data_IF_159676664878
#
_entry.id   IF_159676664878
#
_cell.length_a   1.000
_cell.length_b   1.000
_cell.length_c   1.000
_cell.angle_alpha   90.00
_cell.angle_beta   90.00
_cell.angle_gamma   90.00
#
_symmetry.space_group_name_H-M   'P 1'
#
loop_
_entity.id
_entity.type
_entity.pdbx_description
1 polymer ?
#
# COMPACT_ATOMS: atom_id res chain seq x y z
N UNK A 1 -0.33 -24.92 10.35
CA UNK A 1 0.31 -23.32 10.16
C UNK A 1 -0.80 -22.91 9.93
N UNK A 2 -1.62 -22.97 10.53
CA UNK A 2 -3.43 -22.11 10.17
C UNK A 2 -3.58 -20.58 9.71
N UNK A 3 -2.64 -20.18 8.94
CA UNK A 3 -3.48 -18.92 9.22
C UNK A 3 -3.12 -17.89 7.75
N UNK A 4 -2.93 -17.07 7.29
CA UNK A 4 -2.81 -16.49 6.19
C UNK A 4 -1.63 -15.95 5.59
N UNK A 5 -1.13 -16.15 4.67
CA UNK A 5 0.54 -15.92 4.44
C UNK A 5 0.50 -14.08 4.57
N UNK A 6 1.31 -13.44 5.51
CA UNK A 6 1.22 -12.06 5.49
C UNK A 6 2.31 -11.69 4.92
N UNK A 7 2.42 -10.28 3.85
CA UNK A 7 3.31 -9.67 3.83
C UNK A 7 3.40 -8.09 3.94
N UNK A 8 3.63 -7.66 4.60
CA UNK A 8 4.37 -6.21 5.19
C UNK A 8 5.06 -5.37 3.76
N UNK A 9 4.42 -4.35 3.48
CA UNK A 9 4.68 -2.82 2.35
C UNK A 9 4.72 -1.78 3.02
N UNK A 10 5.67 -1.29 3.24
CA UNK A 10 5.94 0.13 3.70
C UNK A 10 7.30 0.58 2.46
N UNK A 11 6.89 2.16 2.70
CA UNK A 11 7.54 3.22 2.31
C UNK A 11 8.32 4.08 3.44
N UNK A 12 9.35 4.22 3.96
CA UNK A 12 10.06 4.67 4.89
C UNK A 12 11.27 5.74 4.06
N UNK A 13 11.36 6.81 4.65
CA UNK A 13 12.41 7.74 4.60
C UNK A 13 13.89 6.97 5.08
N UNK A 14 14.98 7.58 4.37
CA UNK A 14 15.95 6.89 4.49
C UNK A 14 16.51 6.85 6.23
N UNK A 15 16.00 7.88 6.50
CA UNK A 15 16.30 7.65 8.32
C UNK A 15 15.29 6.94 8.95
N UNK A 16 14.25 6.26 8.58
CA UNK A 16 13.34 5.26 8.79
C UNK A 16 12.16 5.56 9.71
N UNK A 17 11.56 6.99 8.70
CA UNK A 17 10.64 6.93 9.34
C UNK A 17 9.07 6.89 7.88
N UNK A 18 8.51 6.97 8.54
CA UNK A 18 6.99 6.75 7.60
C UNK A 18 5.74 7.86 7.28
N UNK A 19 6.32 8.91 8.08
CA UNK A 19 5.59 10.42 8.21
C UNK A 19 6.36 11.01 8.89
N UNK A 20 5.57 12.20 8.80
CA UNK A 20 6.19 13.65 8.93
C UNK A 20 5.15 14.12 10.20
N UNK A 21 5.46 15.09 10.65
CA UNK A 21 5.25 15.28 12.76
C UNK A 21 3.69 15.52 11.80
N UNK A 22 2.40 15.30 13.15
CA UNK A 22 0.98 15.48 13.24
C UNK A 22 1.34 16.84 12.70
N UNK A 23 -0.23 17.17 11.54
CA UNK A 23 -0.13 18.65 11.06
C UNK A 23 0.79 19.11 9.41
N UNK A 24 1.42 18.69 9.54
CA UNK A 24 2.56 18.61 8.28
C UNK A 24 1.73 17.92 7.49
N UNK A 25 1.92 18.42 6.01
CA UNK A 25 1.27 17.88 4.64
C UNK A 25 1.89 16.49 4.46
N UNK A 26 1.00 15.41 3.88
CA UNK A 26 1.44 14.12 3.69
C UNK A 26 2.50 13.89 2.71
N UNK A 27 3.82 13.65 3.10
CA UNK A 27 4.91 13.57 1.71
C UNK A 27 4.31 12.34 1.17
N UNK A 28 4.81 12.22 0.03
CA UNK A 28 5.05 10.97 -0.89
C UNK A 28 6.63 10.53 -0.92
N UNK A 29 6.34 9.34 0.11
CA UNK A 29 8.25 8.71 0.18
C UNK A 29 8.39 7.70 -1.10
N UNK A 30 7.60 7.68 -2.10
CA UNK A 30 7.75 6.99 -3.15
C UNK A 30 7.57 7.19 -4.60
N UNK A 31 8.36 7.12 -5.67
CA UNK A 31 8.20 7.57 -6.69
C UNK A 31 7.26 6.77 -7.49
N UNK A 32 6.98 7.27 -8.52
CA UNK A 32 5.71 6.35 -9.36
C UNK A 32 6.19 4.79 -9.85
N UNK A 33 7.44 4.49 -9.75
CA UNK A 33 7.91 2.88 -9.80
C UNK A 33 7.47 2.37 -8.46
N UNK A 34 8.10 3.13 -7.23
CA UNK A 34 7.78 2.57 -5.92
C UNK A 34 6.01 2.19 -6.09
N UNK A 35 5.53 3.35 -6.49
CA UNK A 35 4.16 3.45 -5.93
C UNK A 35 3.22 2.39 -6.83
N UNK A 36 3.92 1.92 -8.25
CA UNK A 36 3.29 0.68 -8.82
C UNK A 36 3.59 -0.45 -8.36
N UNK A 37 4.87 -0.45 -8.08
CA UNK A 37 5.36 -2.02 -7.08
C UNK A 37 4.48 -2.24 -6.09
N UNK A 38 3.78 -0.84 -5.03
CA UNK A 38 2.96 -1.31 -4.23
C UNK A 38 1.45 -1.78 -4.80
N UNK A 39 1.00 -1.20 -6.03
CA UNK A 39 0.11 -1.68 -6.86
C UNK A 39 -0.28 -2.73 -7.27
N UNK A 40 0.90 -3.35 -7.85
CA UNK A 40 1.13 -4.69 -8.33
C UNK A 40 0.87 -5.68 -6.84
N UNK A 41 1.58 -5.31 -5.36
CA UNK A 41 1.77 -6.09 -4.40
C UNK A 41 -0.10 -6.33 -3.93
N UNK A 42 -0.41 -4.90 -3.99
CA UNK A 42 -1.62 -4.68 -3.54
C UNK A 42 -3.11 -5.85 -4.77
N UNK A 43 -2.49 -6.34 -5.63
CA UNK A 43 -2.96 -6.57 -6.89
C UNK A 43 -3.19 -8.34 -6.67
N UNK A 44 -1.88 -8.91 -6.02
CA UNK A 44 -2.17 -10.48 -5.60
C UNK A 44 -2.44 -10.57 -4.10
N UNK A 45 -3.03 -9.96 -3.00
CA UNK A 45 -2.84 -10.48 -2.28
C UNK A 45 -4.78 -10.29 -2.05
N UNK A 46 -5.36 -10.78 -0.98
CA UNK A 46 -6.64 -11.31 -1.02
C UNK A 46 -7.86 -10.16 -0.25
N UNK A 47 -6.35 -9.49 0.63
CA UNK A 47 -6.94 -8.18 2.02
C UNK A 47 -5.83 -7.85 1.57
N UNK A 48 -6.32 -5.99 2.00
CA UNK A 48 -5.34 -5.22 2.48
C UNK A 48 -5.94 -4.90 4.42
N UNK A 49 -4.70 -5.04 5.16
CA UNK A 49 -4.94 -4.82 6.22
C UNK A 49 -4.28 -3.13 6.54
N UNK A 50 -5.01 -2.39 7.10
CA UNK A 50 -4.38 -1.29 7.52
C UNK A 50 -4.88 -0.78 9.12
N UNK A 51 -3.60 0.08 10.09
CA UNK A 51 -3.98 0.10 11.14
C UNK A 51 -5.84 1.76 10.80
N UNK A 52 -6.15 1.44 12.12
CA UNK A 52 -6.81 2.88 12.29
C UNK A 52 -6.84 4.02 12.87
N UNK A 53 -4.95 4.14 13.23
CA UNK A 53 -4.43 5.38 13.28
C UNK A 53 -4.15 6.28 11.52
N UNK A 54 -3.61 4.97 10.70
CA UNK A 54 -3.76 5.28 9.17
C UNK A 54 -4.93 5.61 8.79
N UNK A 55 -5.79 4.70 8.79
CA UNK A 55 -7.05 5.60 8.12
C UNK A 55 -7.87 6.73 8.47
N UNK A 56 -7.65 6.66 9.89
CA UNK A 56 -8.09 8.47 10.02
C UNK A 56 -7.49 9.08 9.57
N UNK A 57 -5.96 9.44 10.21
CA UNK A 57 -5.42 10.49 8.98
C UNK A 57 -5.04 10.53 7.62
N UNK A 58 -5.06 9.29 6.77
CA UNK A 58 -5.08 9.31 5.15
C UNK A 58 -6.33 9.31 4.52
N UNK A 59 -7.06 8.69 5.33
CA UNK A 59 -8.69 8.17 4.78
C UNK A 59 -8.43 7.36 3.27
N UNK A 60 -7.40 6.40 3.33
CA UNK A 60 -6.86 5.88 2.39
C UNK A 60 -8.23 4.98 1.53
N UNK A 61 -8.26 5.03 0.44
CA UNK A 61 -9.22 4.64 -0.28
C UNK A 61 -8.43 2.74 -0.63
N UNK A 62 -7.47 2.86 -0.76
CA UNK A 62 -7.17 1.65 -1.14
C UNK A 62 -7.00 0.67 -2.18
N UNK A 63 -6.79 1.36 -3.75
CA UNK A 63 -7.90 0.34 -4.51
C UNK A 63 -6.21 -0.31 -5.08
N UNK A 64 -6.57 -0.93 -6.40
CA UNK A 64 -5.26 -1.60 -7.18
C UNK A 64 -5.91 -0.76 -8.59
N UNK A 65 -5.18 0.29 -8.95
CA UNK A 65 -5.38 1.74 -9.22
C UNK A 65 -5.11 1.13 -10.99
N UNK A 66 -3.90 0.30 -11.21
CA UNK A 66 -3.25 -0.15 -12.41
C UNK A 66 -4.53 -0.52 -12.88
N UNK A 67 -4.86 -0.29 -14.20
CA UNK A 67 -6.01 -1.49 -15.59
C UNK A 67 -5.42 -2.85 -15.51
N UNK A 68 -4.27 -2.33 -15.64
CA UNK A 68 -3.31 -3.79 -15.61
C UNK A 68 -3.22 -4.63 -15.19
N UNK A 69 -2.92 -4.12 -13.76
CA UNK A 69 -2.88 -5.30 -12.64
C UNK A 69 -4.31 -5.67 -12.39
N UNK A 70 -5.20 -4.81 -12.42
CA UNK A 70 -6.69 -5.32 -12.87
C UNK A 70 -6.85 -6.50 -12.95
N UNK A 71 -6.67 -6.35 -14.52
CA UNK A 71 -6.91 -7.23 -15.49
C UNK A 71 -5.88 -8.79 -15.14
N UNK A 72 -4.59 -8.30 -14.87
CA UNK A 72 -3.85 -9.52 -14.65
C UNK A 72 -4.16 -10.61 -12.92
N UNK A 73 -4.68 -9.51 -12.36
CA UNK A 73 -5.59 -10.18 -11.00
C UNK A 73 -6.76 -10.91 -11.69
N UNK A 74 -7.57 -10.52 -12.41
CA UNK A 74 -8.85 -11.05 -13.24
C UNK A 74 -8.81 -12.48 -13.93
N UNK A 75 -7.93 -12.39 -14.20
CA UNK A 75 -6.88 -13.30 -15.16
C UNK A 75 -6.20 -14.76 -14.03
N UNK A 76 -5.81 -14.62 -13.13
CA UNK A 76 -5.50 -15.61 -12.21
C UNK A 76 -6.45 -16.23 -11.69
N UNK A 77 -7.91 -15.26 -11.23
CA UNK A 77 -8.76 -15.89 -10.83
C UNK A 77 -9.07 -15.30 -9.56
#
# INVERSE_FOLDING_TARGET
>A
MDGPYVLLSAAVSIDGYLATRPGDDRLMLANMAGFDRVDSVRAGVDAVLVGAGTLGADNPRLPVNSTQHRAARLASG
#
